data_IF_000657462700
#
_entry.id   IF_000657462700
#
_cell.length_a   1.000
_cell.length_b   1.000
_cell.length_c   1.000
_cell.angle_alpha   90.00
_cell.angle_beta   90.00
_cell.angle_gamma   90.00
#
_symmetry.space_group_name_H-M   'P 1'
#
loop_
_entity.id
_entity.type
_entity.pdbx_description
1 polymer ?
#
# COMPACT_ATOMS: atom_id res chain seq x y z
N UNK A 1 8.77 121.91 38.13
CA UNK A 1 8.30 122.01 40.15
C UNK A 1 7.62 120.71 40.09
N UNK A 2 8.56 119.83 40.92
CA UNK A 2 8.15 118.76 42.65
C UNK A 2 6.85 118.38 42.27
N UNK A 3 7.39 117.27 42.25
CA UNK A 3 6.99 116.24 43.77
C UNK A 3 5.79 116.02 43.99
N UNK A 4 4.60 115.13 43.99
CA UNK A 4 3.35 114.24 45.20
C UNK A 4 3.54 113.33 44.24
N UNK A 5 4.29 112.42 44.38
CA UNK A 5 4.16 110.81 43.48
C UNK A 5 3.88 109.90 44.68
N UNK A 6 3.96 109.84 45.78
CA UNK A 6 5.49 109.24 46.76
C UNK A 6 4.03 108.01 47.92
N UNK A 7 2.69 108.96 47.93
CA UNK A 7 1.62 108.28 48.69
C UNK A 7 0.73 107.36 48.12
N UNK A 8 1.00 106.89 46.68
CA UNK A 8 0.40 106.25 45.92
C UNK A 8 0.67 105.22 45.75
N UNK A 9 2.12 104.74 45.23
CA UNK A 9 2.89 103.82 45.45
C UNK A 9 2.86 102.70 46.90
N UNK A 10 2.60 103.05 47.93
CA UNK A 10 2.94 102.41 49.17
C UNK A 10 1.56 101.38 49.60
N UNK A 11 0.27 101.79 49.30
CA UNK A 11 -0.79 101.43 49.05
C UNK A 11 -1.06 100.18 48.15
N UNK A 12 -0.17 100.19 46.72
CA UNK A 12 -0.72 99.52 45.59
C UNK A 12 0.47 98.54 45.71
N UNK A 13 1.34 98.43 46.80
CA UNK A 13 2.35 97.78 47.00
C UNK A 13 2.07 96.14 47.70
N UNK A 14 1.19 96.54 49.41
CA UNK A 14 0.40 95.71 49.96
C UNK A 14 -0.30 94.94 49.79
N UNK A 15 -1.18 95.84 48.74
CA UNK A 15 -2.68 94.76 47.83
C UNK A 15 -1.81 93.63 46.55
N UNK A 16 -0.54 94.05 46.54
CA UNK A 16 -0.19 93.42 45.59
C UNK A 16 0.93 91.95 46.27
N UNK A 17 1.04 92.18 47.04
CA UNK A 17 1.60 90.92 48.22
C UNK A 17 0.48 90.37 48.24
N UNK A 18 -0.51 90.93 48.85
CA UNK A 18 -1.67 90.23 49.42
C UNK A 18 -2.25 89.38 48.44
N UNK A 19 -2.23 89.95 47.39
CA UNK A 19 -3.30 89.11 46.49
C UNK A 19 -2.52 87.63 45.84
N UNK A 20 -0.88 87.78 45.74
CA UNK A 20 -0.11 87.13 46.18
C UNK A 20 -0.08 85.66 46.66
N UNK A 21 -0.01 86.51 47.78
CA UNK A 21 0.38 85.44 49.08
C UNK A 21 -1.42 84.55 49.15
N UNK A 22 -2.50 85.31 48.62
CA UNK A 22 -3.58 84.62 48.55
C UNK A 22 -3.53 83.88 47.07
N UNK A 23 -3.38 83.97 45.97
CA UNK A 23 -3.14 82.91 44.85
C UNK A 23 -2.06 81.64 45.22
N UNK A 24 -0.80 82.21 45.87
CA UNK A 24 0.09 80.63 46.27
C UNK A 24 -0.86 79.65 46.85
N UNK A 25 -1.79 80.42 48.06
CA UNK A 25 -2.46 79.34 49.03
C UNK A 25 -3.50 78.67 48.01
N UNK A 26 -4.42 79.23 47.13
CA UNK A 26 -5.33 78.60 46.28
C UNK A 26 -4.55 77.63 45.42
N UNK A 27 -3.33 77.90 44.91
CA UNK A 27 -2.66 77.00 44.23
C UNK A 27 -2.57 75.78 44.79
N UNK A 28 -1.59 75.55 46.18
CA UNK A 28 -1.50 74.69 46.87
C UNK A 28 -2.54 73.77 47.44
N UNK A 29 -3.58 74.77 47.50
CA UNK A 29 -4.72 73.40 48.08
C UNK A 29 -5.47 73.04 46.88
N UNK A 30 -5.39 73.28 45.71
CA UNK A 30 -5.64 72.99 44.18
C UNK A 30 -4.86 71.80 44.09
N UNK A 31 -3.57 71.75 44.42
CA UNK A 31 -2.22 70.89 43.95
C UNK A 31 -2.94 69.54 45.23
N UNK A 32 -2.94 70.06 46.59
CA UNK A 32 -3.53 68.91 47.68
C UNK A 32 -5.09 68.01 47.06
N UNK A 33 -5.82 68.71 46.90
CA UNK A 33 -7.17 68.46 46.37
C UNK A 33 -6.81 67.38 45.28
N UNK A 34 -5.71 67.75 43.75
CA UNK A 34 -6.00 67.25 42.68
C UNK A 34 -5.01 65.74 43.35
N UNK A 35 -3.92 65.68 44.44
CA UNK A 35 -3.16 64.73 44.55
C UNK A 35 -4.25 63.73 45.73
N UNK A 36 -5.42 64.30 46.42
CA UNK A 36 -6.23 63.34 47.06
C UNK A 36 -7.29 62.38 45.87
N UNK A 37 -7.64 63.36 44.81
CA UNK A 37 -8.34 62.43 43.49
C UNK A 37 -7.28 61.89 43.18
N UNK A 38 -5.78 62.12 42.71
CA UNK A 38 -5.15 60.75 42.02
C UNK A 38 -5.30 59.62 42.87
N UNK A 39 -4.86 59.66 44.67
CA UNK A 39 -4.93 58.47 45.69
C UNK A 39 -5.87 57.80 45.47
N UNK A 40 -7.42 58.67 45.47
CA UNK A 40 -9.15 57.64 45.37
C UNK A 40 -8.56 57.41 44.56
N UNK A 41 -8.53 57.58 43.12
CA UNK A 41 -8.46 56.85 41.81
C UNK A 41 -8.03 55.95 41.23
N UNK A 42 -6.61 55.95 42.19
CA UNK A 42 -5.58 54.77 42.53
C UNK A 42 -5.77 53.46 43.30
N UNK A 43 -6.68 53.67 44.46
CA UNK A 43 -7.55 53.10 45.07
C UNK A 43 -8.42 52.40 44.78
N UNK A 44 -9.30 53.05 43.89
CA UNK A 44 -10.67 52.40 43.14
C UNK A 44 -10.15 51.57 41.86
N UNK A 45 -8.86 52.04 41.45
CA UNK A 45 -8.10 51.10 40.60
C UNK A 45 -7.92 49.92 41.24
N UNK A 46 -7.41 49.71 41.88
CA UNK A 46 -6.81 48.71 42.85
C UNK A 46 -7.77 47.73 43.82
N UNK A 47 -9.15 48.63 43.49
CA UNK A 47 -10.18 47.46 44.43
C UNK A 47 -10.67 47.50 42.81
N UNK A 48 -10.19 47.23 42.20
CA UNK A 48 -11.11 46.57 40.47
C UNK A 48 -10.35 45.66 40.44
N UNK A 49 -9.32 45.73 40.19
CA UNK A 49 -8.17 44.68 40.04
C UNK A 49 -8.12 43.32 41.36
N UNK A 50 -8.43 43.95 42.20
CA UNK A 50 -9.23 42.83 43.57
C UNK A 50 -10.25 42.17 43.47
N UNK A 51 -11.01 41.61 42.64
CA UNK A 51 -12.34 41.17 42.54
C UNK A 51 -11.74 39.24 41.70
N UNK A 52 -11.97 38.19 42.62
CA UNK A 52 -11.61 37.43 41.97
C UNK A 52 -12.85 36.44 40.80
N UNK A 53 -12.63 36.71 39.38
CA UNK A 53 -13.17 36.45 37.97
C UNK A 53 -12.98 34.85 38.33
N UNK A 54 -13.70 33.50 39.19
CA UNK A 54 -13.79 32.43 39.13
C UNK A 54 -14.66 32.01 37.70
N UNK A 55 -15.25 32.59 37.93
CA UNK A 55 -16.07 32.70 35.79
C UNK A 55 -15.20 32.63 34.25
N UNK A 56 -13.99 33.54 34.53
CA UNK A 56 -13.36 33.75 33.11
C UNK A 56 -12.30 32.68 32.89
N UNK A 57 -12.03 31.99 34.21
CA UNK A 57 -11.56 30.49 33.70
C UNK A 57 -12.17 29.80 33.66
N UNK A 58 -13.13 29.36 34.09
CA UNK A 58 -14.27 28.33 34.23
C UNK A 58 -14.94 28.49 32.18
N UNK A 59 -15.21 29.78 32.02
CA UNK A 59 -15.41 29.94 30.58
C UNK A 59 -14.00 29.93 29.29
N UNK A 60 -12.76 30.00 29.74
CA UNK A 60 -11.87 29.77 29.08
C UNK A 60 -11.26 28.39 28.77
N UNK A 61 -11.68 27.63 30.06
CA UNK A 61 -11.39 26.27 30.47
C UNK A 61 -12.35 25.18 29.57
N UNK A 62 -13.49 26.03 29.67
CA UNK A 62 -14.85 25.35 28.53
C UNK A 62 -14.53 25.45 27.32
N UNK A 63 -14.09 26.71 26.39
CA UNK A 63 -13.50 26.85 25.11
C UNK A 63 -12.23 25.93 25.06
N UNK A 64 -11.30 26.10 25.98
CA UNK A 64 -10.26 25.06 25.56
C UNK A 64 -10.76 23.74 25.42
N UNK A 65 -11.48 23.06 26.15
CA UNK A 65 -12.21 21.77 26.15
C UNK A 65 -13.11 21.09 25.26
N UNK A 66 -13.59 22.67 24.78
CA UNK A 66 -14.42 22.35 23.86
C UNK A 66 -13.66 22.73 22.33
N UNK A 67 -12.52 22.92 22.11
CA UNK A 67 -11.85 23.45 21.31
C UNK A 67 -10.92 21.68 20.65
N UNK A 68 -10.12 21.18 21.95
CA UNK A 68 -9.68 19.86 22.17
C UNK A 68 -10.76 19.23 21.40
N UNK A 69 -11.81 19.00 21.74
CA UNK A 69 -13.14 17.99 21.46
C UNK A 69 -13.62 18.31 20.24
N UNK A 70 -13.45 19.52 20.01
CA UNK A 70 -13.70 19.46 18.55
C UNK A 70 -12.14 19.23 17.78
N UNK A 71 -11.71 18.88 18.05
CA UNK A 71 -10.16 18.75 17.34
C UNK A 71 -10.10 17.12 16.96
N UNK A 72 -9.71 16.53 18.71
CA UNK A 72 -10.49 14.94 18.57
C UNK A 72 -11.27 14.68 17.17
N UNK A 73 -12.59 14.57 17.40
CA UNK A 73 -13.28 14.86 16.75
C UNK A 73 -13.32 15.11 15.05
N UNK A 74 -12.51 15.96 14.83
CA UNK A 74 -11.93 16.19 13.58
C UNK A 74 -11.27 15.64 12.93
N UNK A 75 -9.91 14.64 14.32
CA UNK A 75 -9.47 14.06 13.62
C UNK A 75 -9.33 12.70 13.84
N UNK A 76 -10.81 12.36 14.37
CA UNK A 76 -11.66 10.69 14.32
C UNK A 76 -12.19 11.04 13.09
N UNK A 77 -13.17 12.14 12.71
CA UNK A 77 -13.12 12.46 11.19
C UNK A 77 -12.26 11.98 10.01
N UNK A 78 -11.44 12.87 10.00
CA UNK A 78 -10.37 12.08 9.37
C UNK A 78 -9.68 11.26 9.33
N UNK A 79 -9.55 10.65 10.42
CA UNK A 79 -8.73 9.34 10.75
C UNK A 79 -10.43 7.88 9.97
N UNK A 80 -11.41 8.02 9.79
CA UNK A 80 -12.74 7.78 9.56
C UNK A 80 -12.43 7.88 8.47
N UNK A 81 -12.16 9.20 7.45
CA UNK A 81 -12.46 9.86 6.44
C UNK A 81 -11.39 9.21 5.56
N UNK A 82 -9.73 8.78 6.11
CA UNK A 82 -8.62 7.76 5.56
C UNK A 82 -9.12 6.62 5.66
N UNK A 83 -9.79 5.79 6.32
CA UNK A 83 -10.20 4.55 6.78
C UNK A 83 -11.28 4.18 5.67
N UNK A 84 -12.02 5.09 5.14
CA UNK A 84 -13.17 4.46 4.08
C UNK A 84 -12.43 5.09 2.46
N UNK A 85 -11.19 5.80 2.13
CA UNK A 85 -10.72 6.62 1.02
C UNK A 85 -9.36 5.25 1.03
N UNK A 86 -9.25 4.52 1.98
CA UNK A 86 -8.29 3.13 1.56
C UNK A 86 -8.19 2.79 0.04
N UNK A 87 -7.81 3.40 -0.52
CA UNK A 87 -7.40 2.58 -2.17
C UNK A 87 -6.62 1.76 -1.55
N UNK A 88 -7.24 0.40 -1.70
CA UNK A 88 -6.97 -0.90 -1.79
C UNK A 88 -5.19 -1.26 -2.46
N UNK A 89 -4.12 -1.18 -1.59
CA UNK A 89 -2.77 -1.54 -2.15
C UNK A 89 -2.92 -3.57 -2.21
N UNK A 90 -2.50 -3.78 -2.82
CA UNK A 90 -1.85 -5.52 -3.12
C UNK A 90 -1.35 -5.64 -1.91
N UNK A 91 -0.82 -5.09 -0.99
CA UNK A 91 -0.23 -5.42 0.54
C UNK A 91 -1.62 -5.82 1.48
N UNK A 92 -2.04 -4.87 1.48
CA UNK A 92 -3.46 -4.82 2.20
C UNK A 92 -4.41 -5.85 1.76
N UNK A 93 -4.73 -6.55 0.42
CA UNK A 93 -5.18 -7.70 0.02
C UNK A 93 -4.42 -9.19 0.56
N UNK A 94 -2.71 -9.03 1.47
CA UNK A 94 -2.28 -10.02 1.35
C UNK A 94 -2.86 -10.14 2.88
N UNK A 95 -2.80 -9.11 4.07
CA UNK A 95 -2.72 -9.40 4.93
C UNK A 95 -4.63 -9.45 5.45
N UNK A 96 -5.47 -9.74 4.34
CA UNK A 96 -6.66 -10.09 5.03
C UNK A 96 -6.62 -11.50 4.72
N UNK A 97 -5.95 -11.93 3.63
CA UNK A 97 -5.91 -13.55 2.88
C UNK A 97 -5.22 -14.19 4.72
N UNK A 98 -4.18 -13.53 5.36
CA UNK A 98 -3.93 -14.63 6.19
C UNK A 98 -4.62 -14.52 7.64
N UNK A 99 -5.81 -14.03 7.45
CA UNK A 99 -6.29 -13.78 9.11
C UNK A 99 -7.65 -15.00 8.49
N UNK A 100 -8.10 -14.74 7.20
CA UNK A 100 -9.27 -15.93 7.46
C UNK A 100 -8.68 -16.77 6.54
N UNK A 101 -7.90 -17.86 7.27
CA UNK A 101 -7.41 -18.77 7.20
C UNK A 101 -7.92 -19.95 8.24
N UNK A 102 -9.28 -20.17 7.84
CA UNK A 102 -9.80 -21.59 8.35
C UNK A 102 -9.47 -22.77 7.16
N UNK A 103 -8.50 -23.21 7.57
CA UNK A 103 -8.45 -24.23 6.24
C UNK A 103 -9.72 -25.30 6.82
N UNK A 104 -10.47 -24.91 5.62
CA UNK A 104 -11.27 -26.34 5.14
C UNK A 104 -10.21 -27.46 4.72
N UNK A 105 -10.16 -28.22 5.67
CA UNK A 105 -8.87 -29.05 5.52
C UNK A 105 -9.19 -30.07 4.21
N UNK A 106 -8.27 -30.60 3.54
CA UNK A 106 -8.61 -30.72 1.87
C UNK A 106 -9.78 -32.09 2.10
N UNK A 107 -10.62 -32.07 1.47
CA UNK A 107 -11.64 -32.79 1.18
C UNK A 107 -11.58 -34.09 0.69
N UNK A 108 -11.71 -35.09 1.36
CA UNK A 108 -12.04 -36.71 1.09
C UNK A 108 -12.78 -36.78 0.22
N UNK A 109 -12.50 -38.11 -0.61
CA UNK A 109 -13.24 -38.39 -1.40
C UNK A 109 -13.47 -40.24 -1.61
N UNK A 110 -14.18 -41.04 -1.87
CA UNK A 110 -14.02 -42.22 -2.13
C UNK A 110 -12.92 -42.77 -3.03
N UNK A 111 -12.32 -43.70 -3.02
CA UNK A 111 -11.59 -44.01 -4.21
C UNK A 111 -11.29 -45.67 -3.32
N UNK A 112 -11.72 -46.82 -4.66
CA UNK A 112 -11.99 -48.29 -4.37
C UNK A 112 -10.58 -48.75 -5.14
N UNK A 113 -9.43 -49.09 -4.65
CA UNK A 113 -8.33 -49.72 -5.39
C UNK A 113 -8.85 -51.11 -5.99
N UNK A 114 -8.73 -51.73 -7.27
CA UNK A 114 -8.94 -52.95 -7.49
C UNK A 114 -8.91 -54.36 -6.90
N UNK A 115 -9.63 -54.53 -6.31
CA UNK A 115 -9.57 -55.90 -5.69
C UNK A 115 -9.78 -55.90 -4.36
N UNK A 116 -10.23 -54.48 -3.32
CA UNK A 116 -10.79 -54.12 -2.41
C UNK A 116 -12.15 -54.19 -2.62
N UNK A 117 -12.98 -54.67 -1.32
CA UNK A 117 -14.48 -54.75 -1.00
C UNK A 117 -14.73 -53.46 -0.56
N UNK A 118 -14.02 -52.66 0.14
CA UNK A 118 -14.34 -51.08 0.99
C UNK A 118 -13.69 -50.21 -0.06
N UNK A 119 -14.09 -48.82 0.31
CA UNK A 119 -13.56 -47.72 -0.72
C UNK A 119 -12.87 -46.99 0.39
N UNK A 120 -11.62 -46.49 0.00
CA UNK A 120 -10.85 -45.76 1.24
C UNK A 120 -10.86 -44.60 1.02
N UNK A 121 -11.03 -43.35 2.09
CA UNK A 121 -10.95 -42.08 1.86
C UNK A 121 -9.84 -41.66 1.68
N UNK A 122 -9.50 -41.33 0.21
CA UNK A 122 -8.32 -40.05 -0.13
C UNK A 122 -8.36 -38.93 -0.22
N UNK A 123 -7.44 -38.34 0.23
CA UNK A 123 -7.21 -36.35 -0.48
C UNK A 123 -7.80 -36.43 -1.37
N UNK A 124 -8.47 -35.30 -1.95
CA UNK A 124 -9.18 -34.77 -3.15
C UNK A 124 -7.83 -34.65 -5.01
N UNK A 125 -6.96 -33.93 -3.78
CA UNK A 125 -5.61 -33.83 -4.93
C UNK A 125 -5.10 -34.80 -5.35
N UNK A 126 -4.69 -35.85 -4.40
CA UNK A 126 -4.33 -37.25 -4.13
C UNK A 126 -4.99 -38.05 -5.82
N UNK A 127 -6.24 -37.84 -5.58
CA UNK A 127 -7.28 -38.23 -6.12
C UNK A 127 -7.41 -38.04 -7.85
N UNK A 128 -6.92 -36.74 -7.77
CA UNK A 128 -6.46 -35.64 -9.01
C UNK A 128 -5.55 -35.94 -9.70
N UNK A 129 -4.51 -35.85 -9.32
CA UNK A 129 -3.23 -36.44 -9.71
C UNK A 129 -3.34 -37.89 -10.37
N UNK A 130 -3.59 -38.47 -9.85
CA UNK A 130 -4.11 -39.97 -10.75
C UNK A 130 -4.95 -40.09 -11.27
N UNK A 131 -5.37 -38.94 -12.00
CA UNK A 131 -6.64 -38.34 -13.11
C UNK A 131 -5.24 -37.73 -14.03
N UNK A 132 -3.95 -37.49 -13.68
CA UNK A 132 -3.30 -36.41 -14.33
C UNK A 132 -4.24 -35.09 -14.30
N UNK A 133 -4.61 -34.71 -13.37
CA UNK A 133 -4.62 -33.17 -12.97
C UNK A 133 -4.03 -32.69 -12.15
N UNK A 134 -3.51 -31.96 -12.26
CA UNK A 134 -2.24 -31.18 -11.63
C UNK A 134 -2.51 -29.62 -11.02
N UNK A 135 -2.52 -28.59 -10.06
CA UNK A 135 -2.93 -27.49 -9.85
C UNK A 135 -1.69 -26.68 -9.57
N UNK A 136 -1.35 -25.27 -10.42
CA UNK A 136 -0.75 -24.81 -9.54
C UNK A 136 -1.31 -23.56 -9.22
N UNK A 137 -1.87 -23.22 -8.15
CA UNK A 137 -2.81 -22.25 -7.16
C UNK A 137 -1.94 -21.67 -6.17
N UNK A 138 -0.75 -21.52 -6.39
CA UNK A 138 0.06 -20.63 -5.65
C UNK A 138 0.94 -19.56 -6.01
N UNK A 139 1.84 -19.18 -5.07
CA UNK A 139 3.25 -18.72 -5.90
C UNK A 139 4.21 -19.84 -5.93
N UNK A 140 5.19 -19.16 -7.07
CA UNK A 140 6.23 -20.24 -7.58
C UNK A 140 6.82 -20.19 -6.75
N UNK A 141 7.08 -21.51 -5.25
CA UNK A 141 9.15 -21.45 -4.83
C UNK A 141 9.33 -23.02 -5.08
N UNK A 142 10.40 -22.98 -4.17
CA UNK A 142 11.13 -24.38 -4.54
C UNK A 142 10.32 -25.66 -4.15
N UNK A 143 9.69 -25.24 -3.06
CA UNK A 143 9.16 -26.65 -2.48
C UNK A 143 7.27 -27.02 -3.64
N UNK A 144 6.90 -25.97 -4.04
CA UNK A 144 5.99 -26.40 -4.62
C UNK A 144 6.43 -26.56 -6.83
N UNK A 145 7.53 -26.02 -7.13
CA UNK A 145 7.92 -26.63 -7.81
C UNK A 145 8.51 -27.79 -8.03
N UNK A 146 9.20 -28.44 -6.99
CA UNK A 146 9.53 -29.69 -7.06
C UNK A 146 8.65 -30.58 -6.97
N UNK A 147 7.63 -30.20 -5.70
CA UNK A 147 6.16 -31.25 -6.01
C UNK A 147 5.37 -31.07 -7.88
N UNK A 148 5.63 -30.27 -8.42
CA UNK A 148 5.23 -30.02 -9.46
C UNK A 148 6.15 -31.03 -10.54
N UNK A 149 7.15 -30.61 -10.82
CA UNK A 149 8.10 -31.49 -11.26
C UNK A 149 7.79 -32.75 -10.97
N UNK A 150 8.15 -33.02 -9.92
CA UNK A 150 8.18 -34.41 -9.39
C UNK A 150 6.95 -35.29 -10.17
N UNK A 151 5.25 -34.70 -10.00
CA UNK A 151 4.18 -35.23 -10.00
C UNK A 151 4.26 -35.54 -12.06
N UNK A 152 4.60 -34.56 -12.51
CA UNK A 152 5.06 -34.62 -14.15
C UNK A 152 5.91 -35.69 -14.41
N UNK A 153 7.17 -35.47 -13.65
CA UNK A 153 8.40 -36.86 -14.27
C UNK A 153 7.49 -38.58 -13.74
N UNK A 154 6.06 -38.50 -12.83
CA UNK A 154 6.15 -39.55 -12.25
C UNK A 154 5.19 -40.17 -13.33
N UNK A 155 4.39 -39.23 -13.52
CA UNK A 155 3.30 -39.62 -14.25
C UNK A 155 3.98 -39.71 -16.37
N UNK A 156 4.42 -39.06 -16.42
CA UNK A 156 6.05 -39.41 -17.45
C UNK A 156 6.30 -40.93 -18.01
N UNK A 157 6.60 -41.28 -16.29
CA UNK A 157 7.44 -42.95 -16.42
C UNK A 157 5.99 -43.77 -16.48
N UNK A 158 4.83 -43.21 -15.75
CA UNK A 158 3.48 -44.27 -15.67
C UNK A 158 2.79 -44.46 -17.34
N UNK A 159 3.02 -43.45 -17.85
CA UNK A 159 1.91 -43.40 -19.14
C UNK A 159 2.62 -42.20 -20.49
N UNK A 160 3.39 -42.78 -21.10
CA UNK A 160 4.07 -41.52 -22.16
C UNK A 160 3.27 -40.87 -23.00
N UNK A 161 2.17 -41.95 -23.07
CA UNK A 161 0.98 -41.38 -24.52
C UNK A 161 -0.32 -40.51 -23.51
N UNK A 162 -0.33 -40.64 -22.40
CA UNK A 162 -1.53 -40.06 -21.84
C UNK A 162 -1.46 -38.29 -21.41
N UNK A 163 -2.17 -37.59 -21.83
CA UNK A 163 -2.23 -36.50 -21.43
C UNK A 163 -2.19 -35.95 -19.87
N UNK A 164 -1.50 -34.80 -19.82
CA UNK A 164 -1.18 -34.14 -18.32
C UNK A 164 -2.22 -32.90 -18.04
N UNK A 165 -3.08 -32.78 -17.32
CA UNK A 165 -3.69 -31.14 -17.35
C UNK A 165 -2.81 -30.14 -16.36
N UNK A 166 -2.13 -29.19 -16.37
CA UNK A 166 -2.20 -28.43 -15.58
C UNK A 166 -2.83 -27.41 -15.48
N UNK A 167 -3.46 -26.95 -14.24
CA UNK A 167 -4.37 -25.42 -14.34
C UNK A 167 -3.76 -24.62 -13.40
N UNK A 168 -3.27 -23.56 -13.80
CA UNK A 168 -2.72 -22.72 -13.78
C UNK A 168 -3.18 -21.40 -12.91
N UNK A 169 -3.35 -21.14 -11.65
CA UNK A 169 -3.99 -19.87 -11.01
C UNK A 169 -2.84 -19.30 -9.86
N UNK A 170 -1.69 -18.64 -11.03
CA UNK A 170 -0.30 -18.60 -9.83
C UNK A 170 -0.17 -16.85 -10.65
N UNK A 171 0.16 -16.11 -9.25
CA UNK A 171 0.41 -14.62 -9.62
C UNK A 171 2.03 -14.88 -10.36
N UNK A 172 2.63 -16.53 -10.54
CA UNK A 172 3.86 -16.20 -10.27
C UNK A 172 4.97 -16.53 -9.62
N UNK A 173 6.32 -15.85 -9.36
CA UNK A 173 7.12 -16.19 -8.09
C UNK A 173 8.72 -16.59 -8.13
N UNK A 174 9.65 -17.36 -8.20
CA UNK A 174 11.05 -17.26 -8.20
C UNK A 174 11.22 -17.67 -9.63
N UNK A 175 11.89 -17.23 -9.96
CA UNK A 175 12.26 -17.30 -11.96
C UNK A 175 12.54 -18.79 -12.49
N UNK A 176 14.17 -19.18 -10.95
CA UNK A 176 14.61 -20.99 -11.72
C UNK A 176 13.49 -21.79 -11.08
N UNK A 177 12.97 -22.01 -9.79
CA UNK A 177 11.58 -22.67 -10.07
C UNK A 177 10.77 -22.38 -10.86
N UNK A 178 10.44 -21.29 -11.43
CA UNK A 178 9.19 -21.26 -12.76
C UNK A 178 9.97 -21.57 -14.09
N UNK A 179 11.32 -21.89 -14.01
CA UNK A 179 11.69 -22.87 -15.54
C UNK A 179 12.07 -23.82 -15.60
N UNK A 180 12.51 -24.45 -14.21
CA UNK A 180 12.38 -26.29 -13.68
C UNK A 180 10.93 -26.29 -14.08
N UNK A 181 9.69 -26.07 -13.91
CA UNK A 181 8.64 -26.05 -14.15
C UNK A 181 8.12 -26.30 -15.76
N UNK A 182 8.98 -25.13 -16.49
CA UNK A 182 8.38 -24.67 -17.89
C UNK A 182 8.96 -25.97 -18.56
N UNK A 183 10.43 -26.28 -18.42
CA UNK A 183 11.47 -27.19 -18.83
C UNK A 183 10.31 -28.34 -18.76
N UNK A 184 10.11 -29.17 -17.77
CA UNK A 184 8.96 -30.41 -17.58
C UNK A 184 8.16 -29.93 -18.50
N UNK A 185 7.25 -29.48 -18.32
CA UNK A 185 5.99 -28.92 -19.39
C UNK A 185 6.46 -28.96 -20.09
N UNK A 186 7.29 -28.53 -20.87
CA UNK A 186 7.83 -28.48 -22.47
C UNK A 186 8.37 -29.47 -23.37
N UNK A 187 9.40 -30.22 -22.29
CA UNK A 187 9.96 -31.22 -22.22
C UNK A 187 9.48 -32.69 -22.38
N UNK A 188 8.28 -32.79 -21.60
CA UNK A 188 7.96 -34.41 -21.14
C UNK A 188 7.48 -34.99 -22.40
N UNK A 189 7.50 -36.62 -22.46
CA UNK A 189 7.13 -37.16 -23.32
C UNK A 189 5.39 -36.73 -23.57
N UNK A 190 4.55 -37.08 -22.72
CA UNK A 190 3.54 -36.55 -22.55
C UNK A 190 3.16 -35.57 -23.05
N UNK A 191 2.12 -35.19 -23.51
CA UNK A 191 1.63 -33.60 -24.15
C UNK A 191 1.09 -33.19 -22.63
N UNK A 192 1.48 -31.49 -22.32
CA UNK A 192 0.80 -31.08 -20.62
C UNK A 192 -0.09 -30.34 -21.95
N UNK A 193 -1.10 -30.48 -21.07
CA UNK A 193 -2.26 -29.18 -21.32
C UNK A 193 -2.45 -28.40 -20.27
N UNK A 194 -2.06 -26.78 -20.26
CA UNK A 194 -1.49 -25.99 -19.52
C UNK A 194 -3.09 -25.08 -19.55
N UNK A 195 -3.89 -24.80 -18.76
CA UNK A 195 -5.17 -24.27 -18.98
C UNK A 195 -5.28 -23.19 -17.80
N UNK A 196 -5.32 -22.01 -18.17
CA UNK A 196 -5.60 -20.64 -16.76
C UNK A 196 -6.52 -20.66 -16.77
N UNK A 197 -6.86 -20.58 -15.06
CA UNK A 197 -7.82 -20.10 -14.01
C UNK A 197 -7.52 -18.88 -13.55
N UNK A 198 -8.25 -17.52 -13.78
CA UNK A 198 -7.48 -16.79 -12.72
C UNK A 198 -6.84 -16.23 -13.22
N UNK A 199 -5.53 -16.41 -13.01
CA UNK A 199 -4.48 -14.98 -13.23
C UNK A 199 -2.85 -16.57 -13.35
N UNK A 200 -2.72 -16.02 -14.75
CA UNK A 200 -1.25 -16.58 -14.91
C UNK A 200 -0.74 -15.58 -15.28
N UNK A 201 0.28 -15.05 -14.19
CA UNK A 201 1.21 -14.03 -14.20
C UNK A 201 2.85 -14.43 -14.13
N UNK A 202 3.65 -13.22 -15.15
CA UNK A 202 5.00 -13.24 -14.66
C UNK A 202 5.48 -14.97 -15.09
N UNK A 203 6.47 -16.03 -14.01
CA UNK A 203 6.05 -17.15 -14.33
C UNK A 203 5.24 -18.31 -14.76
N UNK A 204 4.63 -18.08 -14.50
CA UNK A 204 2.64 -18.75 -14.53
C UNK A 204 3.08 -18.25 -15.78
N UNK A 205 2.68 -16.94 -16.85
CA UNK A 205 2.14 -16.68 -17.91
C UNK A 205 3.12 -17.24 -18.89
N UNK A 206 4.58 -17.59 -18.27
CA UNK A 206 5.47 -18.52 -19.31
C UNK A 206 5.52 -19.79 -19.44
N UNK A 207 5.17 -20.73 -18.33
CA UNK A 207 4.77 -21.56 -17.88
C UNK A 207 3.30 -22.31 -18.83
N UNK A 208 2.36 -20.92 -18.90
CA UNK A 208 1.17 -21.33 -19.69
C UNK A 208 1.72 -21.65 -21.01
N UNK A 209 2.42 -20.32 -21.42
CA UNK A 209 3.20 -21.05 -23.14
C UNK A 209 3.61 -21.94 -23.27
N UNK A 210 4.00 -23.08 -22.20
CA UNK A 210 4.66 -23.88 -22.19
C UNK A 210 4.39 -25.11 -22.93
N UNK A 211 3.00 -25.04 -22.52
CA UNK A 211 2.19 -26.28 -22.88
C UNK A 211 2.15 -26.55 -23.83
N UNK A 212 1.82 -27.61 -24.63
CA UNK A 212 1.42 -28.40 -26.04
C UNK A 212 1.02 -27.41 -27.27
N UNK A 213 1.24 -27.06 -27.59
CA UNK A 213 0.80 -26.12 -28.64
C UNK A 213 -0.36 -26.82 -29.56
N UNK A 214 -1.63 -26.42 -29.45
CA UNK A 214 -3.12 -26.36 -29.95
C UNK A 214 -3.33 -27.15 -28.13
N UNK A 215 -2.77 -27.09 -27.36
CA UNK A 215 -3.66 -27.62 -26.36
C UNK A 215 -3.27 -26.56 -24.78
N UNK A 216 -3.27 -25.23 -25.07
CA UNK A 216 -3.00 -24.16 -24.21
C UNK A 216 -4.16 -23.67 -24.15
N UNK A 217 -4.76 -23.20 -22.78
CA UNK A 217 -6.29 -22.45 -23.18
C UNK A 217 -5.84 -21.78 -21.68
N UNK A 218 -7.11 -20.67 -21.78
CA UNK A 218 -7.56 -20.02 -20.93
C UNK A 218 -9.09 -19.94 -20.77
N UNK A 219 -9.37 -19.81 -19.18
CA UNK A 219 -11.16 -19.58 -19.08
C UNK A 219 -11.34 -17.91 -19.59
N UNK A 220 -12.58 -17.57 -20.03
CA UNK A 220 -13.01 -16.15 -20.63
C UNK A 220 -12.58 -15.52 -19.89
N UNK A 221 -12.44 -15.29 -18.67
CA UNK A 221 -12.49 -14.20 -17.43
C UNK A 221 -10.98 -14.18 -16.60
N UNK A 222 -10.69 -15.13 -17.12
CA UNK A 222 -8.56 -15.58 -16.79
C UNK A 222 -8.23 -14.23 -17.27
N UNK A 223 -6.99 -13.73 -16.86
CA UNK A 223 -5.78 -12.90 -17.10
C UNK A 223 -4.52 -13.19 -17.55
N UNK A 224 -3.68 -13.12 -17.79
CA UNK A 224 -2.31 -13.59 -18.27
C UNK A 224 -1.82 -12.43 -18.16
N UNK A 225 -0.51 -12.07 -17.65
CA UNK A 225 0.53 -11.38 -17.49
C UNK A 225 1.92 -11.09 -17.62
N UNK A 226 1.99 -10.18 -18.26
CA UNK A 226 3.71 -10.33 -18.73
C UNK A 226 4.23 -9.03 -18.24
N UNK A 227 5.43 -9.31 -17.69
CA UNK A 227 6.57 -8.30 -16.96
C UNK A 227 7.73 -8.85 -17.36
N UNK A 228 8.55 -7.67 -16.96
CA UNK A 228 10.56 -8.39 -16.59
C UNK A 228 10.62 -8.77 -15.71
N UNK A 229 11.46 -10.16 -15.88
CA UNK A 229 11.90 -10.54 -14.67
C UNK A 229 12.88 -9.21 -13.80
N UNK A 230 12.43 -9.47 -12.36
CA UNK A 230 13.43 -8.58 -11.43
C UNK A 230 13.63 -8.98 -10.36
N UNK A 231 15.07 -8.70 -10.01
CA UNK A 231 15.83 -9.20 -8.85
C UNK A 231 15.71 -8.48 -7.40
N UNK A 232 15.19 -8.63 -6.52
CA UNK A 232 15.44 -7.68 -5.14
C UNK A 232 17.13 -8.11 -4.63
N UNK A 233 17.57 -7.03 -4.24
CA UNK A 233 19.16 -7.13 -4.08
C UNK A 233 19.14 -6.46 -2.04
N UNK A 234 19.58 -6.93 -0.98
CA UNK A 234 19.79 -6.82 0.04
C UNK A 234 20.67 -5.12 0.30
N UNK A 235 19.68 -4.46 0.69
CA UNK A 235 20.52 -3.28 0.80
C UNK A 235 22.07 -3.32 1.23
N UNK A 236 22.96 -3.09 0.76
CA UNK A 236 24.64 -1.79 0.91
C UNK A 236 25.22 -3.03 1.68
N UNK A 237 25.56 -3.91 1.87
CA UNK A 237 27.04 -4.50 2.38
C UNK A 237 28.24 -3.57 1.45
N UNK A 238 29.32 -3.28 2.35
CA UNK A 238 30.27 -2.34 1.65
C UNK A 238 30.99 -4.02 0.69
N UNK A 239 32.00 -3.81 -0.46
CA UNK A 239 32.37 -4.83 -1.02
C UNK A 239 31.81 -5.74 -2.32
N UNK A 240 30.24 -5.50 -2.08
CA UNK A 240 29.83 -6.04 -2.92
C UNK A 240 29.11 -5.68 -4.15
N UNK A 241 30.47 -5.18 -4.77
CA UNK A 241 29.76 -4.52 -6.09
C UNK A 241 30.12 -5.06 -7.59
N UNK A 242 31.42 -6.05 -7.15
CA UNK A 242 31.52 -6.72 -8.15
C UNK A 242 30.36 -8.04 -8.10
N UNK A 243 30.06 -8.43 -7.23
CA UNK A 243 28.35 -9.21 -6.68
C UNK A 243 27.55 -8.94 -7.43
N UNK A 244 27.04 -7.42 -7.71
CA UNK A 244 25.97 -6.81 -7.86
C UNK A 244 26.43 -6.56 -9.23
N UNK A 245 27.44 -6.90 -10.02
CA UNK A 245 27.61 -6.69 -11.54
C UNK A 245 27.20 -8.05 -12.15
N UNK A 246 27.77 -9.01 -11.58
CA UNK A 246 27.87 -10.24 -11.92
C UNK A 246 26.39 -10.52 -12.02
N UNK A 247 25.40 -10.74 -11.07
CA UNK A 247 24.18 -10.29 -11.30
C UNK A 247 23.40 -9.69 -11.92
N UNK A 248 23.69 -8.52 -12.31
CA UNK A 248 22.83 -7.80 -12.87
C UNK A 248 22.94 -8.55 -14.30
N UNK A 249 24.33 -9.00 -14.80
CA UNK A 249 24.71 -10.14 -16.20
C UNK A 249 23.56 -11.56 -16.18
N UNK A 250 23.38 -11.91 -15.20
CA UNK A 250 22.68 -12.99 -14.85
C UNK A 250 20.88 -12.70 -15.20
N UNK A 251 20.95 -11.65 -14.52
CA UNK A 251 19.27 -11.32 -14.70
C UNK A 251 19.08 -10.77 -16.48
N UNK A 252 20.14 -10.11 -16.62
CA UNK A 252 19.82 -10.13 -18.36
C UNK A 252 19.80 -11.17 -19.21
N UNK A 253 21.13 -12.00 -18.91
CA UNK A 253 20.58 -13.72 -19.98
C UNK A 253 19.48 -14.58 -19.63
N UNK A 254 19.19 -14.18 -18.20
CA UNK A 254 17.46 -14.52 -17.87
C UNK A 254 16.42 -13.92 -18.90
N UNK A 255 16.56 -12.75 -18.56
CA UNK A 255 15.70 -12.00 -19.73
C UNK A 255 15.66 -12.34 -20.69
N UNK A 256 16.43 -12.03 -21.30
CA UNK A 256 16.50 -12.40 -22.92
C UNK A 256 16.17 -14.52 -23.67
N UNK A 257 16.59 -15.23 -22.43
CA UNK A 257 16.26 -16.31 -22.33
C UNK A 257 14.52 -16.39 -22.59
N UNK A 258 14.27 -15.63 -21.42
CA UNK A 258 12.57 -15.50 -21.36
C UNK A 258 12.04 -15.10 -22.48
N UNK A 259 12.60 -13.87 -22.70
CA UNK A 259 12.38 -13.25 -24.77
C UNK A 259 12.31 -14.58 -25.94
N UNK A 260 13.40 -15.24 -25.61
CA UNK A 260 13.62 -15.88 -27.06
C UNK A 260 12.48 -17.62 -26.42
N UNK A 261 12.21 -17.85 -25.35
CA UNK A 261 10.88 -18.60 -25.10
C UNK A 261 9.57 -18.15 -25.37
N UNK A 262 9.17 -16.69 -25.13
CA UNK A 262 8.22 -16.16 -26.00
C UNK A 262 7.85 -16.13 -27.29
N UNK A 263 8.93 -15.57 -27.57
CA UNK A 263 8.93 -15.44 -29.26
C UNK A 263 8.79 -16.98 -30.11
N UNK A 264 9.34 -18.17 -29.55
CA UNK A 264 9.12 -19.17 -29.82
C UNK A 264 7.84 -19.75 -29.58
N UNK A 265 7.29 -19.83 -28.45
CA UNK A 265 6.07 -20.12 -28.25
C UNK A 265 4.87 -18.85 -28.96
N UNK A 266 5.09 -18.20 -28.72
CA UNK A 266 3.71 -16.82 -29.06
C UNK A 266 3.93 -16.58 -30.85
N UNK A 267 5.26 -17.11 -31.56
CA UNK A 267 5.55 -16.53 -33.04
C UNK A 267 5.45 -14.83 -33.19
N UNK A 268 5.64 -13.81 -31.88
CA UNK A 268 5.52 -12.83 -31.86
C UNK A 268 7.22 -12.31 -31.78
N UNK A 269 7.22 -10.99 -32.50
CA UNK A 269 8.94 -10.86 -32.55
C UNK A 269 9.72 -10.61 -31.32
N UNK A 270 10.88 -10.51 -31.36
CA UNK A 270 11.39 -10.21 -29.84
C UNK A 270 11.61 -8.70 -29.65
N UNK A 271 11.35 -8.03 -30.47
CA UNK A 271 11.48 -6.50 -29.97
C UNK A 271 10.13 -6.14 -29.60
N UNK A 272 8.79 -6.59 -30.06
CA UNK A 272 7.23 -6.42 -29.51
C UNK A 272 7.04 -7.31 -27.87
N UNK A 273 7.77 -8.35 -27.89
CA UNK A 273 8.04 -8.84 -26.53
C UNK A 273 8.60 -8.12 -25.98
N UNK A 274 10.01 -7.83 -25.91
CA UNK A 274 11.04 -6.94 -24.87
C UNK A 274 9.94 -5.29 -24.94
N UNK A 275 9.48 -5.19 -25.73
CA UNK A 275 8.48 -3.72 -25.33
C UNK A 275 7.40 -4.04 -24.29
N UNK A 276 6.73 -5.31 -24.16
CA UNK A 276 5.37 -5.39 -23.49
C UNK A 276 5.63 -6.13 -22.64
N UNK A 277 6.85 -6.34 -21.75
CA UNK A 277 7.77 -7.04 -20.74
C UNK A 277 7.83 -6.12 -20.13
N UNK A 278 8.83 -4.72 -20.55
CA UNK A 278 8.98 -3.79 -20.31
C UNK A 278 7.94 -2.70 -19.04
N UNK A 279 6.78 -2.90 -19.62
CA UNK A 279 5.19 -1.99 -19.62
C UNK A 279 4.67 -2.26 -18.20
N UNK A 280 4.97 -3.95 -18.07
CA UNK A 280 3.59 -4.65 -17.82
C UNK A 280 2.42 -5.12 -18.45
N UNK A 281 2.16 -5.56 -19.25
CA UNK A 281 0.79 -5.79 -20.03
C UNK A 281 -0.02 -6.92 -18.64
N UNK A 282 -1.38 -6.70 -18.88
CA UNK A 282 -2.35 -7.67 -18.28
C UNK A 282 -3.12 -8.05 -19.86
N UNK A 283 -3.55 -8.86 -19.79
CA UNK A 283 -4.60 -9.26 -21.61
C UNK A 283 -5.25 -10.04 -21.03
N UNK A 284 -6.64 -10.03 -21.59
CA UNK A 284 -7.74 -10.59 -21.17
C UNK A 284 -7.18 -12.24 -22.08
N UNK A 285 -8.75 -13.12 -21.78
CA UNK A 285 -8.11 -14.62 -21.95
C UNK A 285 -8.11 -14.05 -24.03
N UNK A 286 -8.93 -13.37 -24.65
CA UNK A 286 -8.84 -13.19 -25.85
C UNK A 286 -7.79 -12.59 -26.65
N UNK A 287 -7.29 -11.53 -25.91
CA UNK A 287 -5.76 -10.74 -26.10
C UNK A 287 -4.57 -11.44 -25.80
N UNK A 288 -4.89 -12.66 -25.08
CA UNK A 288 -3.77 -13.85 -24.58
C UNK A 288 -3.85 -14.82 -26.01
N UNK A 289 -5.13 -14.76 -26.53
CA UNK A 289 -5.11 -16.29 -27.66
C UNK A 289 -4.59 -14.84 -29.16
N UNK A 290 -5.12 -13.96 -29.41
CA UNK A 290 -4.45 -12.99 -30.11
C UNK A 290 -2.78 -13.27 -30.11
N UNK A 291 -2.46 -12.71 -28.90
CA UNK A 291 -0.98 -12.91 -28.84
C UNK A 291 -0.05 -14.12 -29.15
N UNK A 292 -0.97 -15.26 -28.86
CA UNK A 292 -0.48 -16.38 -29.15
C UNK A 292 0.32 -17.28 -27.75
N UNK A 293 -0.05 -16.62 -26.81
CA UNK A 293 0.38 -17.41 -25.32
C UNK A 293 -0.62 -18.67 -25.51
N UNK A 294 -2.16 -18.64 -25.64
CA UNK A 294 -2.87 -19.50 -25.54
C UNK A 294 -3.36 -20.00 -26.57
N UNK A 295 -4.33 -21.16 -27.10
CA UNK A 295 -4.73 -21.05 -28.49
C UNK A 295 -6.50 -21.71 -28.19
N UNK A 296 -6.89 -21.40 -27.05
CA UNK A 296 -8.43 -21.58 -27.10
C UNK A 296 -8.82 -21.13 -25.69
N UNK A 297 -10.51 -20.57 -25.14
CA UNK A 297 -10.43 -19.90 -24.61
C UNK A 297 -12.03 -20.85 -23.67
N UNK A 298 -12.42 -21.97 -24.31
CA UNK A 298 -13.41 -23.05 -23.75
C UNK A 298 -13.02 -24.37 -24.25
N UNK A 299 -13.08 -25.19 -22.93
CA UNK A 299 -13.26 -26.63 -22.89
C UNK A 299 -13.79 -27.28 -24.09
N UNK A 300 -14.43 -26.81 -24.85
CA UNK A 300 -15.38 -27.12 -26.17
C UNK A 300 -14.32 -27.09 -27.02
N UNK A 301 -13.77 -26.02 -27.39
CA UNK A 301 -12.84 -26.11 -28.20
C UNK A 301 -11.20 -26.82 -28.21
N UNK A 302 -11.13 -27.75 -27.44
CA UNK A 302 -10.03 -28.69 -27.73
C UNK A 302 -10.66 -30.20 -28.13
N UNK A 303 -9.72 -30.47 -29.35
CA UNK A 303 -10.15 -31.33 -29.94
C UNK A 303 -9.89 -32.88 -28.80
#
# INVERSE_FOLDING_TARGET
MNGTGRSRNRLQNEDKERNKNTELNQNQEKEKNQNQELNQNQEKEKKKKRRPTKKAGKRKKNEEKKNEEKEKNKNKEKEKENATQKIWTPRDACAISAAMKMPLGVPKVPFRIPGDEDATWVDLYNRLYRERIIFLGEEIDHELSNIIVGIITYLSMEDENRDIFLFINSPGGLILPGMAIYDVVSNSPPDVHTICMGIAASMASLILAGGAINKRMAFPHARVLLHQPSASFPKKKRGQELKKTLYMKELLMIRNNIISIYEQRTKQPASVINEDIERDILMSAEEAKAYGIIDSISLDEIP
#
